data_IF_370602822716
#
_entry.id   IF_370602822716
#
_cell.length_a   1.000
_cell.length_b   1.000
_cell.length_c   1.000
_cell.angle_alpha   90.00
_cell.angle_beta   90.00
_cell.angle_gamma   90.00
#
_symmetry.space_group_name_H-M   'P 1'
#
loop_
_entity.id
_entity.type
_entity.pdbx_description
1 polymer ?
#
# COMPACT_ATOMS: atom_id res chain seq x y z
N UNK A 1 -20.48 -0.32 -23.00
CA UNK A 1 -20.13 -1.51 -22.20
C UNK A 1 -20.26 -2.79 -22.63
N UNK A 2 -19.02 -2.61 -23.14
CA UNK A 2 -18.56 -4.19 -23.51
C UNK A 2 -17.77 -5.30 -22.64
N UNK A 3 -18.93 -6.65 -22.17
CA UNK A 3 -18.51 -7.14 -21.58
C UNK A 3 -17.01 -8.40 -21.24
N UNK A 4 -16.45 -7.90 -22.31
CA UNK A 4 -15.45 -8.86 -22.63
C UNK A 4 -14.10 -7.71 -22.53
N UNK A 5 -14.22 -6.69 -22.95
CA UNK A 5 -13.40 -5.58 -23.25
C UNK A 5 -13.56 -4.26 -22.10
N UNK A 6 -14.37 -4.23 -21.62
CA UNK A 6 -14.83 -3.08 -20.68
C UNK A 6 -13.29 -2.98 -19.03
N UNK A 7 -12.79 -1.90 -19.00
CA UNK A 7 -11.74 -2.35 -18.09
C UNK A 7 -12.39 -1.48 -16.57
N UNK A 8 -11.97 -2.00 -15.66
CA UNK A 8 -12.82 -1.52 -14.87
C UNK A 8 -11.53 -1.59 -13.08
N UNK A 9 -11.59 -0.13 -12.67
CA UNK A 9 -10.46 0.13 -11.81
C UNK A 9 -10.65 -0.98 -10.09
N UNK A 10 -9.84 -2.02 -10.11
CA UNK A 10 -9.96 -2.71 -9.24
C UNK A 10 -10.08 -3.00 -7.65
N UNK A 11 -10.27 -1.17 -7.43
CA UNK A 11 -10.24 -1.06 -5.83
C UNK A 11 -9.55 -1.79 -5.01
N UNK A 12 -10.03 -2.28 -3.97
CA UNK A 12 -9.73 -3.21 -2.87
C UNK A 12 -9.62 -4.82 -3.49
N UNK A 13 -9.72 -4.59 -4.45
CA UNK A 13 -9.67 -6.61 -4.89
C UNK A 13 -8.21 -6.33 -5.19
N UNK A 14 -7.38 -5.57 -5.52
CA UNK A 14 -5.73 -5.73 -5.57
C UNK A 14 -5.21 -5.34 -4.64
N UNK A 15 -5.75 -5.72 -3.06
CA UNK A 15 -5.04 -6.13 -1.72
C UNK A 15 -4.70 -7.60 -1.72
N UNK A 16 -5.62 -8.38 -2.68
CA UNK A 16 -5.18 -9.95 -2.84
C UNK A 16 -4.27 -10.25 -3.57
N UNK A 17 -3.97 -9.49 -4.71
CA UNK A 17 -2.62 -9.47 -5.96
C UNK A 17 -1.49 -8.95 -5.25
N UNK A 18 -1.84 -8.22 -4.29
CA UNK A 18 0.03 -7.34 -3.26
C UNK A 18 -0.18 -8.83 -2.56
N UNK A 19 -1.24 -8.85 -1.78
CA UNK A 19 -0.69 -9.70 -0.68
C UNK A 19 -0.19 -11.14 -1.25
N UNK A 20 -0.76 -11.71 -2.19
CA UNK A 20 0.44 -12.77 -2.87
C UNK A 20 1.72 -12.26 -3.13
N UNK A 21 1.81 -11.27 -4.12
CA UNK A 21 3.15 -11.07 -4.45
C UNK A 21 3.89 -11.01 -3.16
N UNK A 22 3.81 -10.33 -2.10
CA UNK A 22 4.11 -10.09 -0.99
C UNK A 22 4.85 -11.77 -0.28
N UNK A 23 3.68 -12.56 -0.33
CA UNK A 23 3.98 -14.02 0.10
C UNK A 23 5.14 -15.11 -0.60
N UNK A 24 4.60 -14.55 -2.20
CA UNK A 24 5.68 -14.60 -3.01
C UNK A 24 7.30 -14.46 -3.30
N UNK A 25 7.26 -13.04 -2.17
CA UNK A 25 8.65 -13.05 -2.34
C UNK A 25 9.49 -13.36 -0.66
N UNK A 26 8.44 -13.53 0.15
CA UNK A 26 8.58 -14.32 1.77
C UNK A 26 9.18 -15.57 1.36
N UNK A 27 8.42 -16.23 0.25
CA UNK A 27 8.97 -17.81 -0.16
C UNK A 27 10.43 -17.47 -0.63
N UNK A 28 10.51 -16.64 -1.36
CA UNK A 28 12.07 -16.71 -1.74
C UNK A 28 13.33 -16.21 -1.00
N UNK A 29 12.57 -16.07 0.40
CA UNK A 29 13.47 -15.39 1.66
C UNK A 29 14.25 -13.33 1.13
N UNK A 30 13.30 -13.14 0.16
CA UNK A 30 13.31 -11.97 -0.03
C UNK A 30 13.04 -10.55 0.93
N UNK A 31 12.34 -11.44 1.91
CA UNK A 31 11.41 -10.28 2.69
C UNK A 31 11.13 -10.99 3.48
N UNK A 32 11.01 -10.82 5.01
CA UNK A 32 9.91 -11.62 6.09
C UNK A 32 8.89 -11.16 6.44
N UNK A 33 8.46 -11.58 7.48
CA UNK A 33 7.09 -11.17 7.54
C UNK A 33 6.69 -10.48 8.60
N UNK A 34 7.68 -10.52 10.27
CA UNK A 34 7.53 -10.66 11.49
C UNK A 34 9.42 -9.30 11.31
N UNK A 35 9.70 -9.13 10.41
CA UNK A 35 11.04 -8.33 10.20
C UNK A 35 10.09 -6.56 10.61
N UNK A 36 10.65 -5.50 11.44
CA UNK A 36 10.12 -4.23 11.27
C UNK A 36 10.14 -3.60 9.80
N UNK A 37 9.00 -2.89 9.19
CA UNK A 37 8.82 -2.24 8.07
C UNK A 37 9.94 -1.36 7.90
N UNK A 38 10.25 -0.76 8.51
CA UNK A 38 11.22 0.40 8.32
C UNK A 38 12.54 -0.60 7.91
N UNK A 39 13.13 -1.44 7.78
CA UNK A 39 13.85 -2.70 7.31
C UNK A 39 13.91 -2.45 5.96
N UNK A 40 12.56 -2.30 5.46
CA UNK A 40 12.26 -2.25 3.96
C UNK A 40 12.12 -0.82 2.90
N UNK A 41 11.74 0.07 3.83
CA UNK A 41 11.57 1.67 3.03
C UNK A 41 12.77 1.87 2.98
N UNK A 42 12.69 2.98 1.76
CA UNK A 42 13.92 3.53 1.75
C UNK A 42 14.38 4.90 3.07
N UNK A 43 15.53 4.94 2.69
CA UNK A 43 16.32 6.25 3.32
C UNK A 43 14.88 7.68 3.36
N UNK A 44 15.16 7.97 2.41
CA UNK A 44 14.58 9.20 2.09
C UNK A 44 12.39 9.03 2.67
N UNK A 45 12.28 8.58 3.03
CA UNK A 45 11.07 7.56 3.97
C UNK A 45 10.92 8.05 5.54
N UNK A 46 10.15 8.52 5.58
CA UNK A 46 9.55 9.14 7.21
C UNK A 46 9.72 7.37 7.94
N UNK A 47 10.69 7.29 8.77
CA UNK A 47 9.83 6.04 9.85
C UNK A 47 8.85 5.77 9.98
N UNK A 48 8.11 4.95 10.30
CA UNK A 48 6.73 4.30 10.56
C UNK A 48 6.69 4.17 12.21
N UNK A 49 6.49 4.62 13.26
CA UNK A 49 6.09 3.79 14.10
C UNK A 49 5.14 4.55 14.63
N UNK A 50 3.95 3.15 15.46
CA UNK A 50 3.04 3.74 16.62
C UNK A 50 2.87 4.70 17.39
N UNK A 51 2.39 6.09 17.58
CA UNK A 51 2.49 7.00 18.56
C UNK A 51 3.08 6.57 20.02
N UNK A 52 1.90 5.63 20.35
CA UNK A 52 1.77 5.54 21.92
C UNK A 52 2.42 4.10 22.13
N UNK A 53 3.13 3.24 21.50
CA UNK A 53 3.87 2.35 21.38
C UNK A 53 5.11 1.91 20.79
N UNK A 54 5.82 2.85 20.57
CA UNK A 54 6.77 3.37 19.63
C UNK A 54 7.66 2.56 19.48
N UNK A 55 8.12 1.24 20.59
CA UNK A 55 8.80 0.19 21.00
C UNK A 55 8.63 -1.14 20.32
N UNK A 56 7.05 -0.95 19.55
CA UNK A 56 6.57 -2.30 19.02
C UNK A 56 6.39 -2.00 17.30
N UNK A 57 7.17 -3.11 16.82
CA UNK A 57 7.19 -2.64 15.26
C UNK A 57 6.01 -2.98 14.73
N UNK A 58 6.18 -2.65 13.22
CA UNK A 58 4.99 -2.32 12.68
C UNK A 58 5.89 -3.75 11.47
N UNK A 59 5.26 -4.61 11.19
CA UNK A 59 5.60 -5.42 10.18
C UNK A 59 4.91 -5.89 9.03
N UNK A 60 5.04 -6.49 8.14
CA UNK A 60 4.70 -6.93 7.03
C UNK A 60 2.92 -7.68 7.57
N UNK A 61 3.51 -9.04 8.22
CA UNK A 61 2.20 -9.40 8.80
C UNK A 61 1.04 -8.59 9.29
N UNK A 62 1.63 -7.38 10.08
CA UNK A 62 0.60 -6.66 10.86
C UNK A 62 -0.10 -5.95 9.47
N UNK A 63 0.86 -5.25 8.73
CA UNK A 63 0.16 -4.52 7.41
C UNK A 63 -1.55 -5.53 6.90
N UNK A 64 -0.53 -7.00 6.04
CA UNK A 64 -1.40 -7.54 5.50
C UNK A 64 -2.86 -7.91 6.14
N UNK A 65 -2.77 -7.94 7.59
CA UNK A 65 -3.65 -8.48 7.96
C UNK A 65 -4.71 -7.33 8.89
N UNK A 66 -4.36 -5.83 8.16
CA UNK A 66 -5.04 -4.74 9.02
C UNK A 66 -4.94 -4.51 10.76
N UNK A 67 -3.74 -5.02 11.01
CA UNK A 67 -3.53 -4.87 12.62
C UNK A 67 -2.39 -4.25 13.10
N UNK A 68 -2.22 -3.26 12.07
CA UNK A 68 -0.96 -2.32 12.16
C UNK A 68 -1.53 -1.25 12.72
N UNK A 69 -2.37 -0.83 13.16
CA UNK A 69 -3.50 0.23 13.67
C UNK A 69 -3.14 1.91 13.02
N UNK A 70 -2.92 1.07 11.51
CA UNK A 70 -2.76 2.35 10.21
C UNK A 70 -4.25 2.70 9.70
N UNK A 71 -4.70 3.83 9.71
CA UNK A 71 -5.66 4.59 9.21
C UNK A 71 -5.60 5.56 7.88
N UNK A 72 -6.91 5.82 6.58
CA UNK A 72 -6.85 6.17 5.50
C UNK A 72 -7.15 7.55 6.37
N UNK A 73 -6.74 8.95 6.16
CA UNK A 73 -7.50 10.34 6.35
C UNK A 73 -8.83 10.36 5.62
N UNK A 74 -10.10 10.33 6.42
CA UNK A 74 -11.26 10.39 5.59
C UNK A 74 -11.62 11.58 4.55
N UNK A 75 -10.63 12.22 4.42
CA UNK A 75 -10.23 13.36 2.92
C UNK A 75 -9.92 12.84 2.18
N UNK A 76 -8.84 12.07 2.12
CA UNK A 76 -8.22 11.00 0.89
C UNK A 76 -9.04 9.68 0.34
N UNK A 77 -9.88 9.37 1.08
CA UNK A 77 -10.85 7.97 0.70
C UNK A 77 -11.55 8.73 -0.06
N UNK A 78 -12.32 10.08 0.01
CA UNK A 78 -13.63 10.50 -1.06
C UNK A 78 -13.28 11.44 -1.85
N UNK A 79 -11.56 11.24 -2.53
CA UNK A 79 -11.12 11.91 -3.53
C UNK A 79 -11.62 10.77 -4.59
N UNK A 80 -11.37 9.54 -4.41
CA UNK A 80 -11.55 8.28 -5.44
C UNK A 80 -13.26 8.32 -5.81
N UNK A 81 -13.11 7.56 -7.32
CA UNK A 81 -14.31 7.20 -8.13
C UNK A 81 -15.20 9.17 -8.52
N UNK A 82 -14.29 9.88 -8.83
CA UNK A 82 -15.26 11.31 -8.63
C UNK A 82 -15.25 11.24 -10.57
N UNK A 83 -16.32 11.77 -10.87
CA UNK A 83 -16.49 11.89 -12.29
C UNK A 83 -15.23 12.86 -13.17
N UNK A 84 -14.64 13.09 -12.36
CA UNK A 84 -12.72 13.88 -12.22
C UNK A 84 -12.15 13.40 -12.19
N UNK A 85 -11.89 11.72 -11.32
CA UNK A 85 -11.18 11.14 -11.28
C UNK A 85 -9.71 10.38 -12.33
N UNK A 86 -8.58 10.85 -11.60
CA UNK A 86 -7.54 10.25 -12.63
C UNK A 86 -7.22 9.34 -12.28
N UNK A 87 -7.21 7.74 -11.64
CA UNK A 87 -7.04 6.51 -11.52
C UNK A 87 -6.62 6.01 -12.68
N UNK A 88 -7.02 6.47 -14.03
CA UNK A 88 -6.04 5.85 -15.21
C UNK A 88 -4.57 6.31 -16.07
N UNK A 89 -4.56 7.92 -15.43
CA UNK A 89 -3.77 8.75 -16.17
C UNK A 89 -2.48 8.60 -15.51
N UNK A 90 -2.02 7.47 -14.37
CA UNK A 90 -0.69 7.37 -14.21
C UNK A 90 -0.53 5.57 -13.87
N UNK A 91 0.65 5.12 -13.76
CA UNK A 91 1.16 3.59 -13.77
C UNK A 91 0.75 3.59 -12.11
N UNK A 92 0.36 1.98 -11.64
CA UNK A 92 0.66 1.86 -10.20
C UNK A 92 2.14 2.39 -9.83
N UNK A 93 2.97 1.97 -10.27
CA UNK A 93 4.63 2.48 -10.26
C UNK A 93 4.53 3.79 -9.86
N UNK A 94 4.24 4.77 -10.38
CA UNK A 94 4.33 6.37 -9.97
C UNK A 94 3.45 6.98 -8.92
N UNK A 95 2.16 6.33 -9.21
CA UNK A 95 1.01 5.88 -7.52
C UNK A 95 2.10 5.81 -6.58
N UNK A 96 2.69 5.02 -6.47
CA UNK A 96 3.19 4.16 -5.33
C UNK A 96 4.53 5.12 -4.69
N UNK A 97 5.22 5.33 -6.01
CA UNK A 97 6.52 6.59 -5.87
C UNK A 97 6.23 7.79 -5.41
N UNK A 98 5.12 8.49 -6.07
CA UNK A 98 4.39 10.04 -5.36
C UNK A 98 3.79 9.44 -4.00
N UNK A 99 3.54 8.33 -3.71
CA UNK A 99 2.47 8.42 -2.34
C UNK A 99 3.47 8.26 -1.07
N UNK A 100 4.60 7.47 -1.25
CA UNK A 100 5.64 7.20 -0.97
C UNK A 100 6.69 8.92 -0.84
N UNK A 101 7.03 9.66 -1.43
CA UNK A 101 7.77 10.73 -1.48
C UNK A 101 6.93 12.28 -1.63
N UNK A 102 5.72 12.00 -0.98
CA UNK A 102 4.64 13.61 -1.06
C UNK A 102 5.55 14.89 -1.64
N UNK A 103 6.65 14.84 -1.49
CA UNK A 103 7.39 16.42 -1.30
C UNK A 103 7.86 16.52 -2.68
N UNK A 104 7.88 15.45 -3.98
CA UNK A 104 8.16 15.39 -5.26
C UNK A 104 7.07 15.75 -6.53
#
# INVERSE_FOLDING_TARGET
MDIDTSIFPLASISKTFIATAVMQLVEKELVDLDTDINRYLFESVQRIYHPDYPSHSITLRKLLSHTASITVKPEEQNMQYRPDDTAFDETLAEFCLKYINPSC
#
